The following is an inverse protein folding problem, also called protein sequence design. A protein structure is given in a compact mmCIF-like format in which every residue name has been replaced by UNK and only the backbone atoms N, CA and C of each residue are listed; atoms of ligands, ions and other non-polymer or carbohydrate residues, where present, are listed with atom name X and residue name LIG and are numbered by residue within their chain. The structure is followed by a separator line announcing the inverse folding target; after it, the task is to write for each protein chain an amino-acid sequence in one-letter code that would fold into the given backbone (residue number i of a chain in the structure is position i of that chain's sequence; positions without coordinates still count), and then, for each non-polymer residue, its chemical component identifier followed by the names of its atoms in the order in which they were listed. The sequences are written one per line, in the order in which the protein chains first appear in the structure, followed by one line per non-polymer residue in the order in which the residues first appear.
data_IF_197942420202
#
_entry.id   IF_197942420202
#
_cell.length_a   1.000
_cell.length_b   1.000
_cell.length_c   1.000
_cell.angle_alpha   90.00
_cell.angle_beta   90.00
_cell.angle_gamma   90.00
#
_symmetry.space_group_name_H-M   'P 1'
#
loop_
_entity.id
_entity.type
_entity.pdbx_description
1 polymer ?
#
# COMPACT_ATOMS: atom_id res chain seq x y z
N UNK A 1 -32.42 38.94 -28.08
CA UNK A 1 -32.69 37.54 -28.69
C UNK A 1 -31.34 36.92 -29.71
N UNK A 2 -30.46 37.58 -29.67
CA UNK A 2 -28.93 37.50 -29.85
C UNK A 2 -27.71 37.23 -29.05
N UNK A 3 -27.85 37.06 -28.33
CA UNK A 3 -27.08 36.22 -26.71
C UNK A 3 -27.41 35.18 -27.00
N UNK A 4 -28.62 34.29 -27.07
CA UNK A 4 -29.26 32.73 -27.04
C UNK A 4 -28.67 32.20 -28.38
N UNK A 5 -28.33 32.57 -29.47
CA UNK A 5 -27.79 32.12 -30.42
C UNK A 5 -26.52 31.90 -30.72
N UNK A 6 -25.61 33.13 -30.09
CA UNK A 6 -24.11 32.81 -29.70
C UNK A 6 -23.87 31.92 -28.84
N UNK A 7 -24.59 31.66 -27.79
CA UNK A 7 -24.69 30.61 -27.23
C UNK A 7 -24.26 28.89 -27.55
N UNK A 8 -25.59 28.91 -28.10
CA UNK A 8 -25.60 27.54 -29.14
C UNK A 8 -24.35 27.42 -29.91
N UNK A 9 -24.31 28.72 -31.01
CA UNK A 9 -23.34 28.25 -31.91
C UNK A 9 -22.01 28.18 -31.17
N UNK A 10 -21.64 28.67 -30.11
CA UNK A 10 -20.24 28.45 -29.43
C UNK A 10 -20.11 26.81 -28.36
N UNK A 11 -21.83 26.59 -28.37
CA UNK A 11 -21.58 24.92 -27.22
C UNK A 11 -21.57 23.93 -28.92
N UNK A 12 -21.76 24.26 -29.64
CA UNK A 12 -21.70 23.44 -30.50
C UNK A 12 -20.52 23.23 -31.35
N UNK A 13 -19.88 24.29 -31.32
CA UNK A 13 -18.02 24.07 -31.34
C UNK A 13 -17.52 23.20 -30.68
N UNK A 14 -17.28 23.98 -29.39
CA UNK A 14 -16.83 23.34 -28.29
C UNK A 14 -17.11 22.10 -28.42
N UNK A 15 -18.22 20.96 -28.29
CA UNK A 15 -18.61 19.96 -28.93
C UNK A 15 -18.17 18.94 -29.97
N UNK A 16 -17.39 19.83 -30.87
CA UNK A 16 -16.72 18.90 -31.86
C UNK A 16 -15.54 19.09 -31.80
N UNK A 17 -14.57 20.45 -31.29
CA UNK A 17 -13.33 20.46 -31.09
C UNK A 17 -12.92 19.86 -29.83
N UNK A 18 -13.37 19.60 -28.83
CA UNK A 18 -12.59 18.87 -27.60
C UNK A 18 -13.16 17.47 -27.69
N UNK A 19 -12.00 16.70 -27.94
CA UNK A 19 -12.00 15.37 -27.46
C UNK A 19 -12.93 15.23 -26.23
N UNK A 20 -13.49 13.94 -26.16
CA UNK A 20 -13.90 13.69 -25.04
C UNK A 20 -13.17 12.93 -24.31
N UNK A 21 -12.31 13.37 -23.24
CA UNK A 21 -11.07 13.28 -22.28
C UNK A 21 -11.95 12.05 -21.75
N UNK A 22 -11.87 11.05 -21.88
CA UNK A 22 -12.40 9.46 -21.12
C UNK A 22 -11.60 10.09 -19.92
N UNK A 23 -12.43 10.19 -18.83
CA UNK A 23 -11.61 9.81 -17.29
C UNK A 23 -11.23 8.97 -16.95
N UNK A 24 -10.02 8.72 -17.76
CA UNK A 24 -8.51 7.71 -17.33
C UNK A 24 -7.87 7.73 -16.59
N UNK A 25 -8.24 6.91 -15.11
CA UNK A 25 -7.36 7.32 -14.04
C UNK A 25 -6.08 7.21 -14.00
N UNK A 26 -5.29 8.31 -14.18
CA UNK A 26 -3.85 8.46 -14.26
C UNK A 26 -3.59 8.12 -13.01
N UNK A 27 -3.51 6.89 -12.67
CA UNK A 27 -2.69 6.28 -11.56
C UNK A 27 -0.88 6.72 -11.74
N UNK A 28 -0.01 7.73 -10.93
CA UNK A 28 1.08 8.03 -10.41
C UNK A 28 1.58 6.78 -9.69
N UNK A 29 2.42 6.23 -9.99
CA UNK A 29 2.90 5.16 -9.26
C UNK A 29 3.50 6.38 -8.04
N UNK A 30 2.74 5.72 -6.77
CA UNK A 30 3.64 6.58 -5.25
C UNK A 30 4.58 6.01 -5.34
N UNK A 31 5.76 7.15 -5.64
CA UNK A 31 7.07 6.47 -4.90
C UNK A 31 7.31 6.17 -3.46
N UNK A 32 6.99 4.75 -3.29
CA UNK A 32 7.47 4.29 -2.02
C UNK A 32 8.75 5.23 -1.80
N UNK A 33 8.51 6.05 -0.82
CA UNK A 33 9.66 6.62 0.06
C UNK A 33 9.91 5.33 0.86
N UNK A 34 11.17 4.55 0.15
CA UNK A 34 11.62 3.50 0.38
C UNK A 34 12.66 4.26 1.68
N UNK A 35 11.92 4.19 3.09
CA UNK A 35 12.59 4.12 4.53
C UNK A 35 13.68 3.08 4.68
N UNK A 36 14.89 3.93 4.25
CA UNK A 36 15.84 2.88 4.08
C UNK A 36 15.43 1.85 5.10
N UNK A 37 15.48 0.65 5.06
CA UNK A 37 15.28 -0.48 5.69
C UNK A 37 16.77 -1.20 6.19
N UNK A 38 16.31 -0.41 7.69
CA UNK A 38 17.86 -1.12 8.09
C UNK A 38 18.70 -2.39 7.69
N UNK A 39 19.87 -2.71 7.65
CA UNK A 39 20.38 -3.77 7.10
C UNK A 39 20.00 -5.02 8.01
N UNK A 40 19.07 -5.90 7.30
CA UNK A 40 18.32 -6.84 7.89
C UNK A 40 18.75 -8.11 7.51
N UNK A 41 19.59 -8.79 8.54
CA UNK A 41 19.70 -9.77 8.42
C UNK A 41 19.04 -11.50 8.19
N UNK A 42 19.40 -11.98 7.55
CA UNK A 42 18.36 -13.63 7.32
C UNK A 42 18.68 -14.06 8.39
N UNK A 43 17.70 -14.57 9.50
CA UNK A 43 17.78 -15.44 10.18
C UNK A 43 17.15 -17.13 9.55
N UNK A 44 17.73 -18.36 9.73
CA UNK A 44 17.17 -19.39 9.20
C UNK A 44 17.47 -20.36 10.37
N UNK A 45 16.40 -20.78 10.45
CA UNK A 45 16.16 -21.58 11.99
C UNK A 45 15.51 -23.07 12.07
N UNK A 46 15.53 -24.18 12.37
CA UNK A 46 14.44 -25.26 12.48
C UNK A 46 13.73 -24.77 13.60
N UNK A 47 12.56 -24.90 13.62
CA UNK A 47 11.76 -25.19 14.83
C UNK A 47 10.56 -25.96 14.74
N UNK A 48 10.51 -26.68 15.78
CA UNK A 48 8.87 -27.77 15.71
C UNK A 48 7.75 -26.82 15.16
N UNK A 49 7.14 -27.90 14.16
CA UNK A 49 5.51 -27.61 13.84
C UNK A 49 4.91 -26.75 14.81
N UNK A 50 5.18 -27.55 15.96
CA UNK A 50 3.77 -26.94 16.44
C UNK A 50 4.16 -25.79 17.56
N UNK A 51 4.91 -25.12 17.50
CA UNK A 51 5.58 -23.79 17.78
C UNK A 51 5.43 -22.82 16.77
N UNK A 52 5.68 -23.49 15.31
CA UNK A 52 5.39 -22.75 13.95
C UNK A 52 3.55 -21.94 14.22
N UNK A 53 3.00 -23.48 14.57
CA UNK A 53 1.24 -23.19 14.67
C UNK A 53 1.02 -21.82 15.45
N UNK A 54 1.99 -22.12 16.65
CA UNK A 54 1.14 -21.04 17.94
C UNK A 54 1.43 -19.69 17.59
N UNK A 55 2.96 -19.61 16.69
CA UNK A 55 3.33 -18.20 16.41
C UNK A 55 2.35 -17.71 15.54
N UNK A 56 1.48 -18.30 14.26
CA UNK A 56 0.73 -17.71 13.67
C UNK A 56 -0.65 -17.87 14.22
N UNK A 57 -1.12 -18.34 14.95
CA UNK A 57 -2.37 -18.05 15.31
C UNK A 57 -1.97 -16.96 16.78
N UNK A 58 -0.94 -16.77 17.57
CA UNK A 58 -0.89 -15.52 18.14
C UNK A 58 -0.64 -14.30 17.61
N UNK A 59 -0.24 -14.39 15.96
CA UNK A 59 -0.04 -13.34 15.04
C UNK A 59 -1.65 -12.54 14.66
N UNK A 60 -2.29 -13.48 14.40
CA UNK A 60 -3.84 -13.16 13.81
C UNK A 60 -4.47 -12.58 14.87
N UNK A 61 -4.15 -13.12 16.51
CA UNK A 61 -4.90 -12.43 17.63
C UNK A 61 -4.36 -11.00 17.74
N UNK A 62 -3.10 -10.78 17.33
CA UNK A 62 -2.50 -9.57 17.80
C UNK A 62 -2.43 -8.72 16.75
N UNK A 63 -2.65 -9.15 15.62
CA UNK A 63 -2.41 -8.50 14.51
C UNK A 63 -0.63 -7.84 14.35
N UNK A 64 0.12 -9.35 14.40
CA UNK A 64 1.30 -9.21 14.61
C UNK A 64 2.21 -10.06 13.44
N UNK A 65 3.10 -9.54 12.81
CA UNK A 65 3.72 -10.97 11.61
C UNK A 65 4.52 -11.60 12.73
N UNK A 66 4.67 -12.57 11.90
CA UNK A 66 5.89 -13.56 12.26
C UNK A 66 7.06 -13.10 12.46
N UNK A 67 7.62 -11.97 11.95
CA UNK A 67 8.83 -11.41 12.06
C UNK A 67 8.63 -10.40 13.16
N UNK A 68 8.19 -9.93 13.54
CA UNK A 68 7.62 -8.89 14.66
C UNK A 68 7.80 -9.92 15.59
N UNK A 69 7.00 -10.88 15.69
CA UNK A 69 6.79 -11.96 16.68
C UNK A 69 8.27 -12.50 17.28
N UNK A 70 9.10 -12.72 16.05
CA UNK A 70 10.74 -13.38 16.64
C UNK A 70 11.09 -12.36 17.36
N UNK A 71 11.16 -10.52 16.66
CA UNK A 71 11.86 -10.02 17.08
C UNK A 71 12.03 -9.99 18.14
N UNK A 72 10.35 -9.55 18.96
CA UNK A 72 9.83 -8.86 20.30
C UNK A 72 10.58 -10.39 21.47
N UNK A 73 10.77 -11.76 20.87
CA UNK A 73 10.90 -12.87 21.84
C UNK A 73 12.08 -12.41 22.02
N UNK A 74 12.79 -12.21 20.93
CA UNK A 74 14.84 -12.42 20.78
C UNK A 74 15.21 -11.01 21.98
N UNK A 75 14.60 -9.80 21.69
CA UNK A 75 15.09 -8.56 21.96
C UNK A 75 14.24 -9.00 23.56
N UNK A 76 13.15 -9.50 24.05
CA UNK A 76 13.21 -9.97 25.51
C UNK A 76 14.04 -10.85 26.02
N UNK A 77 14.58 -12.21 25.09
CA UNK A 77 15.27 -12.66 25.70
C UNK A 77 16.78 -12.22 26.10
N UNK A 78 17.34 -11.53 24.93
CA UNK A 78 18.02 -10.64 25.03
C UNK A 78 18.11 -9.47 26.30
N UNK A 79 17.09 -9.01 26.73
CA UNK A 79 17.43 -8.15 27.34
C UNK A 79 17.35 -8.36 28.86
N UNK A 80 16.65 -9.91 28.74
CA UNK A 80 16.75 -10.34 30.07
C UNK A 80 17.76 -11.03 30.60
N UNK A 81 18.87 -10.43 29.91
CA UNK A 81 20.56 -10.79 30.64
C UNK A 81 20.92 -10.04 30.94
#
# INVERSE_FOLDING_TARGET
MTDYKNKLGGLANRLKEEQPKTPIQEVKPVKNSTLEKLPEGQLNVWIPKTLLKRIKGYGVENELTQKEITILALERLLSST
#
